data_IF_191296719666
#
_entry.id   IF_191296719666
#
_cell.length_a   1.000
_cell.length_b   1.000
_cell.length_c   1.000
_cell.angle_alpha   90.00
_cell.angle_beta   90.00
_cell.angle_gamma   90.00
#
_symmetry.space_group_name_H-M   'P 1'
#
loop_
_entity.id
_entity.type
_entity.pdbx_description
1 polymer ?
#
# COMPACT_ATOMS: atom_id res chain seq x y z
N UNK A 1 8.78 -19.81 6.63
CA UNK A 1 9.10 -18.86 5.34
C UNK A 1 7.89 -17.92 4.50
N UNK A 2 8.86 -16.85 4.27
CA UNK A 2 7.58 -15.57 3.44
C UNK A 2 7.34 -16.17 2.70
N UNK A 3 5.69 -16.46 1.67
CA UNK A 3 5.22 -16.23 0.44
C UNK A 3 4.43 -15.25 0.35
N UNK A 4 4.34 -14.89 -0.77
CA UNK A 4 3.50 -13.37 -1.30
C UNK A 4 2.35 -14.36 -1.55
N UNK A 5 1.04 -13.85 -0.66
CA UNK A 5 -0.52 -14.11 -1.15
C UNK A 5 -0.54 -14.16 -2.47
N UNK A 6 -1.09 -15.17 -3.19
CA UNK A 6 -1.75 -14.99 -4.30
C UNK A 6 -2.24 -13.86 -4.96
N UNK A 7 -3.30 -13.25 -4.73
CA UNK A 7 -4.15 -12.57 -5.14
C UNK A 7 -3.28 -11.01 -4.67
N UNK A 8 -2.53 -10.75 -4.01
CA UNK A 8 -1.38 -9.27 -3.76
C UNK A 8 -0.25 -9.62 -5.05
N UNK A 9 0.14 -11.06 -5.35
CA UNK A 9 1.27 -10.90 -6.40
C UNK A 9 0.11 -10.62 -7.74
N UNK A 10 -0.93 -11.21 -8.18
CA UNK A 10 -1.57 -11.07 -9.39
C UNK A 10 -2.20 -9.55 -9.72
N UNK A 11 -2.38 -8.79 -8.13
CA UNK A 11 -3.40 -7.61 -8.22
C UNK A 11 -2.01 -6.49 -8.81
N UNK A 12 -0.88 -7.10 -8.14
CA UNK A 12 -0.04 -5.79 -8.16
C UNK A 12 1.10 -5.50 -8.70
N UNK A 13 2.37 -5.28 -8.96
CA UNK A 13 3.69 -5.15 -10.01
C UNK A 13 4.69 -5.10 -8.82
N UNK A 14 5.22 -5.66 -8.94
CA UNK A 14 6.77 -5.17 -7.77
C UNK A 14 7.69 -4.12 -8.59
N UNK A 15 7.79 -3.01 -7.21
CA UNK A 15 8.83 -1.93 -7.76
C UNK A 15 9.80 -2.59 -7.13
N UNK A 16 9.80 -2.54 -6.02
CA UNK A 16 11.26 -2.93 -5.36
C UNK A 16 11.21 -4.12 -4.31
N UNK A 17 12.23 -4.71 -3.92
CA UNK A 17 12.23 -5.76 -2.90
C UNK A 17 13.17 -4.91 -2.02
N UNK A 18 12.99 -4.77 -1.22
CA UNK A 18 13.92 -4.00 0.50
C UNK A 18 14.25 -5.47 1.19
N UNK A 19 15.13 -4.52 2.28
CA UNK A 19 15.55 -6.23 2.73
C UNK A 19 14.57 -6.77 3.22
N UNK A 20 13.34 -5.73 4.18
CA UNK A 20 12.38 -6.22 5.17
C UNK A 20 10.93 -6.35 4.36
N UNK A 21 10.47 -5.51 3.24
CA UNK A 21 9.47 -5.41 2.61
C UNK A 21 9.39 -5.51 1.29
N UNK A 22 8.50 -6.21 0.36
CA UNK A 22 8.02 -5.57 -0.55
C UNK A 22 7.75 -4.09 -1.36
N UNK A 23 8.06 -3.70 -1.82
CA UNK A 23 7.07 -1.96 -2.38
C UNK A 23 6.52 -2.55 -4.13
N UNK A 24 4.88 -2.66 -4.08
CA UNK A 24 4.48 -2.93 -5.46
C UNK A 24 3.37 -1.72 -5.49
N UNK A 25 3.13 -1.57 -7.06
CA UNK A 25 2.21 -0.90 -7.09
C UNK A 25 1.00 -1.48 -7.71
N UNK A 26 -0.14 -1.03 -7.16
CA UNK A 26 -1.41 -1.66 -7.57
C UNK A 26 -1.89 -1.45 -8.81
N UNK A 27 -2.39 -2.97 -10.02
CA UNK A 27 -2.18 -2.66 -11.18
C UNK A 27 -3.71 -2.30 -11.83
N UNK A 28 -3.68 -0.49 -11.65
CA UNK A 28 -5.21 -0.24 -11.71
C UNK A 28 -4.65 1.33 -12.53
N UNK A 29 -5.50 1.84 -13.63
CA UNK A 29 -4.71 3.10 -13.96
C UNK A 29 -5.22 4.26 -13.73
N UNK A 30 -6.40 4.31 -12.48
CA UNK A 30 -7.30 5.16 -12.29
C UNK A 30 -6.63 6.19 -10.89
N UNK A 31 -5.52 5.06 -10.44
CA UNK A 31 -5.16 5.69 -9.22
C UNK A 31 -3.35 5.65 -9.09
N UNK A 32 -2.91 6.42 -8.11
CA UNK A 32 -0.98 5.95 -8.26
C UNK A 32 -1.59 5.40 -6.90
N UNK A 33 -1.32 3.93 -6.21
CA UNK A 33 -1.75 3.10 -5.19
C UNK A 33 -0.34 2.18 -4.98
N UNK A 34 0.51 2.64 -4.08
CA UNK A 34 1.05 1.91 -3.70
C UNK A 34 1.17 0.69 -2.26
N UNK A 35 1.62 -0.49 -2.45
CA UNK A 35 1.38 -1.23 -1.73
C UNK A 35 2.57 -1.53 -0.99
N UNK A 36 2.76 -1.99 0.39
CA UNK A 36 4.30 -2.28 0.88
C UNK A 36 3.64 -3.48 1.82
N UNK A 37 4.65 -4.62 1.85
CA UNK A 37 4.06 -6.00 2.32
C UNK A 37 5.75 -6.24 2.94
N UNK A 38 5.19 -6.28 4.46
CA UNK A 38 6.15 -6.78 5.19
C UNK A 38 6.92 -8.54 4.48
N UNK A 39 7.81 -8.97 4.14
CA UNK A 39 8.24 -9.99 3.92
C UNK A 39 8.62 -11.06 4.82
N UNK A 40 7.94 -11.09 5.93
CA UNK A 40 8.05 -12.23 6.81
C UNK A 40 6.71 -13.30 6.82
N UNK A 41 6.92 -14.13 7.39
CA UNK A 41 5.76 -14.78 7.41
C UNK A 41 4.95 -14.36 8.88
N UNK A 42 3.45 -15.35 8.91
CA UNK A 42 2.65 -14.99 9.45
C UNK A 42 2.03 -13.66 10.43
N UNK A 43 2.14 -12.72 9.73
CA UNK A 43 1.88 -11.45 9.99
C UNK A 43 0.80 -10.73 9.32
N UNK A 44 -0.71 -10.95 10.17
CA UNK A 44 -1.77 -10.17 9.61
C UNK A 44 -2.19 -8.70 9.85
N UNK A 45 -2.19 -8.05 11.18
CA UNK A 45 -2.00 -7.05 11.85
C UNK A 45 -0.65 -6.22 12.22
N UNK A 46 -1.12 -5.10 12.20
CA UNK A 46 0.16 -4.38 12.64
C UNK A 46 0.59 -4.64 14.34
N UNK A 47 -0.60 -5.06 15.12
CA UNK A 47 0.03 -5.85 16.41
C UNK A 47 1.34 -7.02 16.21
N UNK A 48 1.04 -7.44 14.73
CA UNK A 48 1.88 -8.74 14.77
C UNK A 48 3.66 -8.37 14.81
N UNK A 49 4.01 -7.09 14.16
CA UNK A 49 5.02 -6.63 14.23
C UNK A 49 5.56 -6.10 15.64
N UNK A 50 7.24 -6.24 15.82
CA UNK A 50 7.58 -5.51 17.02
C UNK A 50 7.67 -4.32 16.26
N UNK A 51 8.04 -3.32 17.60
CA UNK A 51 8.29 -1.75 17.76
C UNK A 51 9.22 -1.48 16.52
N UNK A 52 10.13 -2.42 16.11
CA UNK A 52 11.22 -1.29 15.50
C UNK A 52 10.43 -1.56 13.99
N UNK A 53 10.26 -2.90 13.55
CA UNK A 53 9.79 -3.25 12.52
C UNK A 53 8.21 -2.34 12.05
N UNK A 54 7.53 -2.31 13.21
CA UNK A 54 6.14 -1.50 12.88
C UNK A 54 6.65 0.17 12.42
N UNK A 55 7.83 0.87 13.29
CA UNK A 55 8.04 2.03 12.85
C UNK A 55 8.64 2.32 11.72
N UNK A 56 9.67 1.19 11.21
CA UNK A 56 10.70 1.24 9.77
C UNK A 56 8.80 1.28 9.11
N UNK A 57 7.95 0.55 8.86
CA UNK A 57 7.12 0.33 7.74
C UNK A 57 5.79 2.03 7.99
N UNK A 58 6.01 2.36 9.04
CA UNK A 58 4.89 3.50 9.18
C UNK A 58 5.57 4.43 8.75
N UNK A 59 6.88 4.90 9.08
CA UNK A 59 7.90 6.12 9.18
C UNK A 59 8.21 5.65 7.21
N UNK A 60 8.37 4.53 6.64
CA UNK A 60 8.56 4.32 5.27
C UNK A 60 7.39 4.75 4.51
N UNK A 61 5.97 4.25 4.86
CA UNK A 61 4.64 4.51 4.09
C UNK A 61 4.97 6.44 4.45
N UNK A 62 4.83 7.27 5.97
CA UNK A 62 4.79 8.24 5.66
C UNK A 62 5.81 9.23 4.49
N UNK A 63 6.91 8.84 4.40
CA UNK A 63 8.17 9.07 4.03
C UNK A 63 7.75 9.34 2.43
N UNK A 64 7.35 8.00 1.95
CA UNK A 64 6.82 7.77 0.49
C UNK A 64 6.25 8.73 -0.04
N UNK A 65 4.63 8.26 0.78
CA UNK A 65 3.85 9.23 0.76
C UNK A 65 4.00 10.80 0.15
N UNK A 66 4.61 10.78 1.43
CA UNK A 66 5.17 12.77 1.09
C UNK A 66 5.94 13.28 0.19
N UNK A 67 6.99 12.39 0.02
CA UNK A 67 7.57 12.77 -1.25
C UNK A 67 7.16 12.58 -2.47
N UNK A 68 6.49 11.52 -2.94
CA UNK A 68 5.39 11.47 -3.95
C UNK A 68 4.34 12.82 -4.40
N UNK A 69 4.05 12.57 -3.41
CA UNK A 69 2.96 13.84 -3.25
C UNK A 69 3.35 15.51 -3.61
N UNK A 70 4.55 15.87 -2.93
CA UNK A 70 5.61 17.05 -3.61
C UNK A 70 5.91 16.63 -4.93
N UNK A 71 6.37 15.55 -5.01
CA UNK A 71 6.79 15.62 -6.81
C UNK A 71 6.17 16.01 -8.02
N UNK A 72 4.97 14.77 -7.45
CA UNK A 72 4.22 14.57 -8.70
C UNK A 72 3.05 15.88 -8.48
N UNK A 73 2.94 16.32 -7.71
CA UNK A 73 1.37 17.27 -7.24
C UNK A 73 0.39 16.76 -7.28
N UNK A 74 0.71 16.12 -6.18
CA UNK A 74 -0.83 15.62 -5.43
C UNK A 74 -1.88 16.43 -4.45
N UNK A 75 -2.35 15.96 -4.51
CA UNK A 75 -3.83 16.97 -3.55
C UNK A 75 -3.67 15.68 -1.63
N UNK A 76 -3.53 14.67 -1.88
CA UNK A 76 -3.99 14.10 -0.83
C UNK A 76 -3.20 12.90 -0.41
N UNK A 77 -2.74 12.35 0.80
CA UNK A 77 -2.16 10.80 0.59
C UNK A 77 -2.72 10.12 1.35
N UNK A 78 -3.45 9.17 1.02
CA UNK A 78 -4.52 7.97 1.83
C UNK A 78 -3.83 6.63 2.48
N UNK A 79 -3.36 6.49 3.29
CA UNK A 79 -3.20 5.39 3.89
C UNK A 79 -4.03 4.83 4.60
N UNK A 80 -4.26 3.58 4.57
CA UNK A 80 -4.43 2.35 5.09
C UNK A 80 -4.39 0.87 5.22
N UNK A 81 -4.98 0.48 5.94
CA UNK A 81 -5.04 -1.15 5.82
C UNK A 81 -6.18 -1.50 6.06
N UNK A 82 -6.48 -2.54 5.29
CA UNK A 82 -8.14 -3.24 5.30
C UNK A 82 -7.93 -4.76 5.88
N UNK A 83 -7.38 -6.16 5.16
CA UNK A 83 -6.95 -6.85 5.70
C UNK A 83 -8.11 -8.09 5.92
N UNK A 84 -9.28 -8.02 5.10
CA UNK A 84 -10.71 -8.35 5.26
C UNK A 84 -10.77 -9.55 4.05
N UNK A 85 -10.21 -9.52 3.23
CA UNK A 85 -10.27 -10.56 2.18
C UNK A 85 -8.68 -10.83 1.89
N UNK A 86 -7.51 -10.14 1.62
CA UNK A 86 -6.06 -10.95 1.87
C UNK A 86 -6.08 -10.56 3.44
N UNK A 87 -5.56 -11.89 4.01
CA UNK A 87 -5.15 -11.50 5.80
C UNK A 87 -3.77 -11.23 5.81
N UNK A 88 -2.53 -11.70 4.91
CA UNK A 88 -1.11 -11.01 4.98
C UNK A 88 -1.16 -9.65 4.75
N UNK A 89 -0.24 -9.33 5.88
CA UNK A 89 -0.48 -7.97 6.07
C UNK A 89 0.07 -6.92 5.12
N UNK A 90 -0.31 -5.59 4.89
CA UNK A 90 -0.19 -5.07 3.57
C UNK A 90 -0.71 -3.64 3.81
N UNK A 91 -0.32 -2.85 3.58
CA UNK A 91 -0.33 -0.72 3.57
C UNK A 91 -0.64 -0.77 2.71
N UNK A 92 -1.41 -0.02 2.08
CA UNK A 92 -2.02 1.03 1.18
C UNK A 92 -1.59 2.14 1.06
N UNK A 93 -0.72 2.90 0.31
CA UNK A 93 -0.30 4.68 0.21
C UNK A 93 -0.72 4.99 -0.95
N UNK A 94 -1.92 5.85 -0.89
CA UNK A 94 -2.86 6.13 -2.67
C UNK A 94 -2.37 7.82 -2.67
N UNK A 95 -2.29 8.06 -3.83
CA UNK A 95 -1.83 9.48 -4.00
C UNK A 95 -3.04 9.89 -4.75
N UNK A 96 -4.00 11.11 -3.78
CA UNK A 96 -5.34 11.46 -4.54
C UNK A 96 -4.87 12.73 -5.02
N UNK A 97 -5.85 12.96 -6.18
CA UNK A 97 -6.19 14.20 -6.21
C UNK A 97 -7.68 14.89 -6.03
N UNK A 98 -8.20 15.95 -6.20
CA UNK A 98 -9.50 16.44 -5.97
C UNK A 98 -10.14 16.16 -7.20
N UNK A 99 -9.82 15.55 -8.08
CA UNK A 99 -10.68 15.37 -9.45
C UNK A 99 -10.53 13.71 -9.91
N UNK A 100 -9.58 13.12 -9.18
CA UNK A 100 -9.49 11.48 -9.40
C UNK A 100 -11.31 10.40 -9.34
N UNK A 101 -11.12 9.66 -9.52
CA UNK A 101 -12.26 8.99 -10.43
C UNK A 101 -13.25 8.95 -8.70
N UNK A 102 -13.17 8.72 -7.73
CA UNK A 102 -13.44 8.23 -6.48
C UNK A 102 -13.61 9.35 -5.45
N UNK A 103 -12.69 10.78 -5.80
CA UNK A 103 -13.16 11.85 -4.56
C UNK A 103 -14.43 12.50 -4.52
N UNK A 104 -14.78 12.66 -3.65
CA UNK A 104 -13.78 12.27 -1.89
C UNK A 104 -14.17 11.39 -1.04
N UNK A 105 -14.27 10.08 -2.34
CA UNK A 105 -14.33 9.10 -0.78
C UNK A 105 -12.99 8.08 -1.28
N UNK A 106 -12.84 7.23 -0.25
CA UNK A 106 -11.97 6.34 -0.55
C UNK A 106 -11.80 5.43 -2.02
N UNK A 107 -10.64 4.74 -2.49
CA UNK A 107 -10.45 4.65 -3.39
C UNK A 107 -11.08 2.60 -2.84
N UNK A 108 -10.98 2.17 -1.99
CA UNK A 108 -11.74 0.72 -1.18
C UNK A 108 -13.02 1.05 -1.71
N UNK A 109 -13.61 -0.34 -2.35
CA UNK A 109 -14.69 -0.10 -2.53
C UNK A 109 -15.73 0.85 -3.78
N UNK A 110 -14.76 1.70 -4.24
CA UNK A 110 -15.46 2.44 -5.53
C UNK A 110 -15.33 1.81 -6.73
N UNK A 111 -15.88 2.08 -7.60
CA UNK A 111 -16.13 1.68 -9.32
C UNK A 111 -14.83 1.89 -9.65
N UNK A 112 -13.73 0.90 -10.31
CA UNK A 112 -13.23 1.70 -11.49
C UNK A 112 -12.74 0.12 -12.05
N UNK A 113 -12.03 0.38 -13.00
CA UNK A 113 -11.66 -0.23 -14.36
C UNK A 113 -10.48 -0.70 -13.87
N UNK A 114 -9.78 -1.26 -14.03
CA UNK A 114 -8.51 -2.15 -14.16
C UNK A 114 -7.77 -2.17 -15.74
#
# INVERSE_FOLDING_TARGET
>A
MFKLDKRLESDTILVKELESLQVRLMNVREFFWIVLIPNKPNLFELSDLNIKERNYLTNFAIDLGKFIKSAEKYDKVNIGMLGNIVLQLHLHIVLRKKNDAAWPGPVWGSDFNN
#
